data_IF_391671310108
#
_entry.id   IF_391671310108
#
_cell.length_a   1.000
_cell.length_b   1.000
_cell.length_c   1.000
_cell.angle_alpha   90.00
_cell.angle_beta   90.00
_cell.angle_gamma   90.00
#
_symmetry.space_group_name_H-M   'P 1'
#
loop_
_entity.id
_entity.type
_entity.pdbx_description
1 polymer ?
#
# COMPACT_ATOMS: atom_id res chain seq x y z
N UNK A 1 13.57 24.74 -19.33
CA UNK A 1 13.74 23.17 -18.37
C UNK A 1 14.15 23.52 -16.47
N UNK A 2 15.15 23.93 -16.75
CA UNK A 2 15.88 23.97 -14.97
C UNK A 2 14.94 24.76 -14.08
N UNK A 3 14.02 25.54 -14.32
CA UNK A 3 13.51 26.45 -13.50
C UNK A 3 11.82 26.24 -13.49
N UNK A 4 11.43 25.21 -14.31
CA UNK A 4 9.93 24.19 -13.99
C UNK A 4 10.60 22.88 -12.53
N UNK A 5 11.69 22.46 -13.55
CA UNK A 5 11.99 21.15 -12.20
C UNK A 5 12.66 21.72 -10.79
N UNK A 6 12.95 23.14 -10.88
CA UNK A 6 12.91 23.68 -9.14
C UNK A 6 11.78 23.80 -8.57
N UNK A 7 10.53 24.51 -9.42
CA UNK A 7 9.38 24.59 -9.05
C UNK A 7 8.25 22.96 -8.51
N UNK A 8 8.61 21.69 -9.31
CA UNK A 8 8.22 21.12 -9.07
C UNK A 8 8.95 20.01 -7.86
N UNK A 9 10.24 20.54 -7.75
CA UNK A 9 10.94 19.79 -6.42
C UNK A 9 10.31 21.05 -4.72
N UNK A 10 10.13 22.15 -5.46
CA UNK A 10 9.80 22.97 -4.45
C UNK A 10 8.24 22.70 -4.18
N UNK A 11 7.17 22.63 -4.91
CA UNK A 11 5.66 21.90 -4.65
C UNK A 11 5.68 20.39 -4.15
N UNK A 12 6.55 19.46 -4.34
CA UNK A 12 6.89 18.20 -3.80
C UNK A 12 6.71 18.44 -2.25
N UNK A 13 7.86 19.10 -1.98
CA UNK A 13 8.40 19.81 -0.67
C UNK A 13 7.18 20.50 0.04
N UNK A 14 6.98 21.29 -0.39
CA UNK A 14 5.60 21.86 0.29
C UNK A 14 4.02 20.84 0.38
N UNK A 15 3.95 20.04 -0.27
CA UNK A 15 2.63 19.40 -0.37
C UNK A 15 3.47 18.24 0.90
N UNK A 16 4.59 17.16 0.88
CA UNK A 16 5.11 16.97 2.03
C UNK A 16 5.08 17.21 3.35
N UNK A 17 5.17 18.66 3.79
CA UNK A 17 5.47 19.65 4.71
C UNK A 17 3.59 19.32 5.22
N UNK A 18 2.67 19.64 4.55
CA UNK A 18 0.94 19.88 4.76
C UNK A 18 0.72 18.53 4.50
N UNK A 19 0.56 17.61 3.92
CA UNK A 19 0.47 16.03 4.70
C UNK A 19 0.77 15.70 6.43
N UNK A 20 2.24 16.01 6.29
CA UNK A 20 2.49 15.49 7.73
C UNK A 20 2.22 15.96 8.74
N UNK A 21 1.62 17.73 8.44
CA UNK A 21 1.07 18.29 9.30
C UNK A 21 -0.80 17.99 9.41
N UNK A 22 -0.98 17.68 8.03
CA UNK A 22 -2.54 17.06 8.33
C UNK A 22 -2.73 15.49 8.98
N UNK A 23 -1.69 14.66 8.98
CA UNK A 23 -1.78 13.49 9.80
C UNK A 23 -1.32 13.62 11.51
N UNK A 24 -0.70 14.91 11.63
CA UNK A 24 -0.41 14.90 12.91
C UNK A 24 -1.43 15.85 13.33
N UNK A 25 -2.09 16.46 12.86
CA UNK A 25 -3.39 17.25 13.15
C UNK A 25 -4.88 15.93 13.38
N UNK A 26 -4.83 15.25 12.98
CA UNK A 26 -5.35 13.91 12.06
C UNK A 26 -5.85 13.20 13.59
N UNK A 27 -4.52 13.05 14.27
CA UNK A 27 -3.74 11.58 15.06
C UNK A 27 -4.76 12.79 16.13
N UNK A 28 -4.40 14.04 16.29
CA UNK A 28 -4.54 14.35 17.88
C UNK A 28 -5.69 14.98 17.71
N UNK A 29 -6.88 15.27 17.00
CA UNK A 29 -8.09 15.47 16.23
C UNK A 29 -8.83 13.65 17.01
N UNK A 30 -7.84 12.92 16.65
CA UNK A 30 -9.11 11.85 16.74
C UNK A 30 -8.50 10.97 18.16
N UNK A 31 -7.36 10.93 18.83
CA UNK A 31 -7.11 11.19 20.32
C UNK A 31 -8.16 11.93 21.23
N UNK A 32 -8.25 12.82 21.02
CA UNK A 32 -9.26 14.00 21.50
C UNK A 32 -10.11 13.93 21.60
N UNK A 33 -11.19 13.12 20.38
CA UNK A 33 -12.49 12.87 20.34
C UNK A 33 -12.62 11.64 20.75
N UNK A 34 -11.74 10.95 20.85
CA UNK A 34 -12.11 9.16 21.86
C UNK A 34 -11.89 9.50 23.03
N UNK A 35 -10.91 10.48 23.48
CA UNK A 35 -11.34 10.69 24.74
C UNK A 35 -12.17 11.58 25.60
N UNK A 36 -12.69 12.30 24.69
CA UNK A 36 -13.81 13.37 25.08
C UNK A 36 -15.15 12.51 25.26
N UNK A 37 -15.31 11.37 23.97
CA UNK A 37 -16.38 10.68 23.97
C UNK A 37 -16.41 9.85 25.38
N UNK A 38 -14.98 9.12 25.82
CA UNK A 38 -15.41 8.00 27.17
C UNK A 38 -15.49 8.89 28.38
N UNK A 39 -15.15 10.16 28.40
CA UNK A 39 -15.06 10.43 29.53
C UNK A 39 -16.81 11.27 29.80
N UNK A 40 -17.24 11.27 28.62
CA UNK A 40 -18.21 11.79 28.84
C UNK A 40 -19.22 10.61 28.96
N UNK A 41 -19.16 9.52 28.14
CA UNK A 41 -19.74 8.44 28.42
C UNK A 41 -19.77 8.04 29.76
N UNK A 42 -18.47 7.93 30.50
CA UNK A 42 -18.34 7.63 31.87
C UNK A 42 -19.53 8.42 33.03
N UNK A 43 -18.90 9.69 32.80
CA UNK A 43 -19.96 10.90 33.17
C UNK A 43 -21.47 10.96 33.42
N UNK A 44 -22.10 10.03 32.30
CA UNK A 44 -23.42 9.95 31.80
C UNK A 44 -24.14 8.82 32.48
N UNK A 45 -23.04 7.78 32.41
CA UNK A 45 -23.58 6.54 33.01
C UNK A 45 -23.39 6.76 34.44
N UNK A 46 -22.46 7.34 35.12
CA UNK A 46 -22.22 7.70 36.78
C UNK A 46 -23.78 8.54 37.31
N UNK A 47 -23.98 9.80 36.00
CA UNK A 47 -24.73 10.42 36.33
C UNK A 47 -26.16 10.03 36.80
N UNK A 48 -26.36 8.92 35.59
CA UNK A 48 -27.72 8.24 35.69
C UNK A 48 -27.68 6.88 36.75
N UNK A 49 -26.90 6.34 36.86
CA UNK A 49 -27.15 5.64 37.98
C UNK A 49 -26.67 5.68 39.80
N UNK A 50 -26.08 7.17 39.53
CA UNK A 50 -25.93 7.93 41.02
C UNK A 50 -24.95 7.39 41.43
N UNK A 51 -24.17 8.15 42.30
CA UNK A 51 -22.90 8.08 43.05
C UNK A 51 -22.92 6.78 43.97
N UNK A 52 -24.25 7.15 45.15
CA UNK A 52 -24.21 5.77 45.80
C UNK A 52 -24.43 4.40 45.55
N UNK A 53 -25.08 4.01 44.35
CA UNK A 53 -25.10 2.93 43.92
C UNK A 53 -24.11 2.89 43.02
N UNK A 54 -23.14 3.37 42.13
CA UNK A 54 -21.46 3.56 41.92
C UNK A 54 -20.98 2.95 43.22
N UNK A 55 -20.44 3.28 44.08
CA UNK A 55 -19.94 2.84 45.25
C UNK A 55 -20.63 1.82 45.88
N UNK A 56 -21.32 1.31 45.68
CA UNK A 56 -22.13 0.24 45.53
C UNK A 56 -21.40 -1.21 45.17
N UNK A 57 -21.29 -0.93 44.31
CA UNK A 57 -21.04 -1.57 42.79
C UNK A 57 -19.30 -2.07 42.74
N UNK A 58 -19.07 -0.68 42.82
CA UNK A 58 -17.45 -0.69 42.99
C UNK A 58 -16.55 -1.67 44.39
N UNK A 59 -17.64 -1.70 45.41
CA UNK A 59 -17.08 -2.06 46.78
C UNK A 59 -17.22 -3.59 47.12
N UNK A 60 -17.74 -4.12 45.85
CA UNK A 60 -17.70 -5.22 45.71
C UNK A 60 -16.54 -5.86 44.92
N UNK A 61 -15.71 -5.17 44.59
CA UNK A 61 -14.71 -5.44 44.10
C UNK A 61 -13.24 -4.98 44.64
N UNK A 62 -13.41 -3.64 45.14
CA UNK A 62 -12.20 -2.67 46.00
C UNK A 62 -13.27 -1.86 47.45
N UNK A 63 -12.73 -1.67 48.38
CA UNK A 63 -13.72 -0.94 49.11
C UNK A 63 -12.57 0.22 48.90
N UNK A 64 -13.86 1.36 48.82
CA UNK A 64 -13.68 2.46 48.41
C UNK A 64 -15.05 3.14 48.97
N UNK A 65 -14.69 4.51 49.38
CA UNK A 65 -15.51 5.86 50.28
C UNK A 65 -16.47 6.08 49.58
N UNK A 66 -17.71 6.29 49.56
CA UNK A 66 -18.40 7.14 48.72
C UNK A 66 -17.84 8.62 48.59
N UNK A 67 -17.00 9.43 49.40
CA UNK A 67 -16.08 10.57 48.84
C UNK A 67 -15.11 10.23 47.88
N UNK A 68 -14.68 9.37 47.83
CA UNK A 68 -13.40 8.86 47.10
C UNK A 68 -14.64 8.70 45.78
N UNK A 69 -15.57 8.12 45.27
CA UNK A 69 -16.26 8.24 44.20
C UNK A 69 -16.61 9.83 43.39
N UNK A 70 -17.32 10.28 44.11
CA UNK A 70 -17.49 12.08 44.09
C UNK A 70 -16.72 12.70 43.95
N UNK A 71 -15.06 12.53 44.34
CA UNK A 71 -14.16 13.38 44.32
C UNK A 71 -13.78 12.76 42.66
N UNK A 72 -13.64 11.55 42.27
CA UNK A 72 -13.09 11.26 40.92
C UNK A 72 -14.25 11.56 39.98
N UNK A 73 -15.67 11.85 40.38
CA UNK A 73 -16.89 12.10 39.81
C UNK A 73 -16.30 13.74 39.37
N UNK A 74 -16.11 14.41 40.35
CA UNK A 74 -15.60 15.79 40.03
C UNK A 74 -14.61 15.80 39.33
N UNK A 75 -13.72 15.06 39.70
CA UNK A 75 -12.00 15.32 38.40
C UNK A 75 -12.35 15.01 37.11
N UNK A 76 -13.41 13.45 36.63
CA UNK A 76 -13.75 13.43 35.42
C UNK A 76 -14.57 14.66 34.47
N UNK A 77 -15.20 15.80 35.47
CA UNK A 77 -16.26 16.74 35.15
C UNK A 77 -14.49 18.07 34.77
N UNK A 78 -14.17 18.16 35.41
CA UNK A 78 -12.68 18.78 35.49
C UNK A 78 -12.05 18.78 33.91
N UNK A 79 -11.62 17.45 34.04
CA UNK A 79 -11.04 16.57 32.87
C UNK A 79 -11.83 17.08 31.44
N UNK A 80 -13.20 16.71 31.68
CA UNK A 80 -13.88 17.25 30.41
C UNK A 80 -13.89 18.56 30.10
N UNK A 81 -14.29 19.14 30.74
CA UNK A 81 -13.75 20.85 30.76
C UNK A 81 -12.62 20.91 29.83
N UNK A 82 -11.46 20.78 31.05
CA UNK A 82 -10.07 21.25 29.74
C UNK A 82 -10.18 20.46 28.83
N UNK A 83 -10.48 19.25 28.39
CA UNK A 83 -10.55 18.60 27.06
C UNK A 83 -11.33 19.38 25.90
N UNK A 84 -12.24 19.95 26.05
CA UNK A 84 -13.40 21.03 25.52
C UNK A 84 -12.69 22.36 25.58
N UNK A 85 -11.99 22.77 26.39
CA UNK A 85 -10.92 24.26 26.29
C UNK A 85 -9.92 23.69 25.36
N UNK A 86 -9.43 22.92 25.33
CA UNK A 86 -8.17 22.74 24.53
C UNK A 86 -8.69 22.59 22.91
N UNK A 87 -9.86 21.47 22.85
CA UNK A 87 -10.73 21.58 21.88
C UNK A 87 -10.48 22.97 20.91
N UNK A 88 -11.24 23.91 22.08
CA UNK A 88 -11.77 24.76 21.28
C UNK A 88 -10.77 26.04 21.07
N UNK A 89 -9.37 26.51 22.02
CA UNK A 89 -8.64 26.76 21.36
C UNK A 89 -7.64 26.11 20.92
N UNK A 90 -7.29 25.23 20.76
CA UNK A 90 -5.63 24.90 19.53
C UNK A 90 -6.90 24.51 18.37
N UNK A 91 -8.04 24.77 18.11
CA UNK A 91 -8.90 24.73 16.57
C UNK A 91 -8.05 23.62 15.65
N UNK A 92 -7.69 22.11 16.39
CA UNK A 92 -7.28 21.04 15.67
C UNK A 92 -7.90 20.91 14.30
N UNK A 93 -9.13 20.67 13.91
CA UNK A 93 -9.95 20.38 13.38
C UNK A 93 -9.52 21.73 12.04
N UNK A 94 -9.49 22.64 12.16
CA UNK A 94 -9.42 23.90 11.26
C UNK A 94 -7.85 23.58 10.54
N UNK A 95 -6.83 23.64 11.73
CA UNK A 95 -5.46 23.53 11.27
C UNK A 95 -5.68 22.22 10.01
N UNK A 96 -6.38 21.13 10.25
CA UNK A 96 -5.97 19.86 9.52
C UNK A 96 -6.60 20.01 8.24
N UNK A 97 -7.93 20.79 8.56
CA UNK A 97 -8.72 21.06 7.01
C UNK A 97 -7.78 22.45 5.95
N UNK A 98 -7.25 23.28 6.48
CA UNK A 98 -6.30 23.71 5.70
C UNK A 98 -4.98 23.40 5.30
N UNK A 99 -4.54 22.48 5.94
CA UNK A 99 -3.43 21.45 5.23
C UNK A 99 -4.00 20.82 4.45
N UNK A 100 -5.06 20.05 4.42
CA UNK A 100 -5.75 19.10 3.49
C UNK A 100 -5.59 20.07 1.90
N UNK A 101 -6.68 21.01 2.26
CA UNK A 101 -7.04 21.93 1.28
C UNK A 101 -5.31 22.46 0.40
N UNK A 102 -4.56 22.37 1.32
CA UNK A 102 -3.20 22.79 0.26
C UNK A 102 -3.00 22.05 0.17
N UNK A 103 -2.83 20.97 0.23
CA UNK A 103 -2.30 19.35 -0.80
C UNK A 103 -2.92 19.35 -1.71
N UNK A 104 -4.60 19.64 -1.75
CA UNK A 104 -5.43 19.85 -3.23
C UNK A 104 -4.55 20.90 -3.99
N UNK A 105 -4.98 22.05 -3.37
CA UNK A 105 -3.79 23.14 -3.90
C UNK A 105 -2.80 22.35 -5.14
N UNK A 106 -1.84 22.36 -3.94
CA UNK A 106 -0.49 22.03 -4.71
C UNK A 106 -0.10 20.67 -5.44
N UNK A 107 -1.20 19.75 -5.03
CA UNK A 107 -1.20 18.77 -6.11
C UNK A 107 -1.85 19.14 -7.24
N UNK A 108 -2.97 20.25 -7.33
CA UNK A 108 -3.31 20.57 -8.84
C UNK A 108 -2.04 21.16 -9.69
N UNK A 109 -1.36 21.94 -8.61
CA UNK A 109 -0.06 22.63 -9.24
C UNK A 109 1.04 21.76 -10.02
N UNK A 110 0.92 20.88 -9.13
CA UNK A 110 2.28 19.35 -9.59
C UNK A 110 1.76 19.24 -11.16
N UNK A 111 0.57 18.64 -10.69
CA UNK A 111 -0.12 18.29 -12.36
C UNK A 111 -0.21 19.23 -13.62
N UNK A 112 -0.50 20.21 -12.91
CA UNK A 112 -0.26 21.57 -14.40
C UNK A 112 1.01 21.81 -14.90
N UNK A 113 2.46 21.89 -14.10
CA UNK A 113 3.32 21.58 -14.03
C UNK A 113 4.04 20.54 -14.89
N UNK A 114 3.64 19.39 -14.48
CA UNK A 114 3.89 17.91 -15.35
C UNK A 114 3.54 17.88 -16.67
N UNK A 115 2.27 18.94 -17.19
CA UNK A 115 1.66 18.83 -18.39
C UNK A 115 2.02 19.58 -19.35
N UNK A 116 2.65 20.69 -18.74
CA UNK A 116 3.36 22.03 -19.05
C UNK A 116 4.90 21.29 -19.84
N UNK A 117 5.55 20.52 -18.85
CA UNK A 117 6.85 19.68 -18.90
C UNK A 117 6.24 18.78 -20.52
N UNK A 118 5.38 18.11 -20.56
CA UNK A 118 5.22 16.79 -21.19
C UNK A 118 5.02 17.69 -22.91
N UNK A 119 4.11 18.92 -22.73
CA UNK A 119 4.01 19.85 -23.86
C UNK A 119 5.09 20.14 -24.51
N UNK A 120 5.98 20.56 -23.78
CA UNK A 120 7.46 21.08 -24.33
C UNK A 120 8.23 20.26 -24.81
N UNK A 121 8.20 19.46 -24.38
CA UNK A 121 9.14 18.24 -24.54
C UNK A 121 7.96 17.71 -26.57
N UNK A 122 7.07 18.10 -26.57
CA UNK A 122 6.77 17.27 -27.91
C UNK A 122 6.75 18.55 -28.99
N UNK A 123 6.41 19.68 -28.46
CA UNK A 123 6.34 20.98 -29.33
C UNK A 123 7.26 21.76 -29.52
N UNK A 124 8.91 22.10 -28.56
CA UNK A 124 10.20 22.52 -29.76
C UNK A 124 10.06 23.70 -29.34
N UNK A 125 8.85 24.50 -28.70
CA UNK A 125 8.59 25.70 -28.56
C UNK A 125 8.74 26.68 -27.29
N UNK A 126 9.57 27.64 -27.47
CA UNK A 126 9.66 28.47 -26.62
C UNK A 126 9.06 29.05 -25.11
N UNK A 127 9.61 28.22 -23.90
CA UNK A 127 8.41 28.23 -22.25
C UNK A 127 8.35 29.05 -21.70
N UNK A 128 8.63 30.76 -21.97
CA UNK A 128 8.87 31.92 -21.32
C UNK A 128 7.35 31.81 -20.76
N UNK A 129 6.25 32.06 -21.67
CA UNK A 129 5.26 32.58 -21.37
C UNK A 129 3.90 31.46 -20.43
N UNK A 130 4.33 30.07 -20.65
CA UNK A 130 4.15 28.96 -19.97
C UNK A 130 4.85 29.10 -18.25
N UNK A 131 6.08 29.48 -18.46
CA UNK A 131 6.36 28.90 -17.06
C UNK A 131 6.78 30.28 -16.07
N UNK A 132 5.90 31.65 -16.67
CA UNK A 132 5.28 32.63 -16.04
C UNK A 132 4.31 32.23 -15.51
N UNK A 133 2.95 31.78 -15.89
CA UNK A 133 1.69 31.33 -15.51
C UNK A 133 1.92 30.16 -14.47
N UNK A 134 2.90 29.48 -14.52
CA UNK A 134 3.14 28.18 -13.19
C UNK A 134 3.43 28.98 -12.47
N UNK A 135 5.10 30.38 -12.63
CA UNK A 135 5.29 31.14 -11.04
C UNK A 135 4.15 31.74 -10.33
N UNK A 136 3.02 32.28 -11.44
CA UNK A 136 2.28 33.17 -10.88
C UNK A 136 0.78 32.00 -10.04
N UNK A 137 0.97 31.35 -10.44
CA UNK A 137 -0.06 30.23 -9.25
C UNK A 137 0.78 29.72 -8.44
N UNK A 138 1.79 29.54 -8.62
CA UNK A 138 3.14 28.92 -7.50
C UNK A 138 2.98 30.10 -5.99
N UNK A 139 3.10 31.23 -6.71
CA UNK A 139 3.57 32.50 -5.66
C UNK A 139 1.93 32.43 -5.15
N UNK A 140 0.69 32.45 -6.12
CA UNK A 140 -0.50 32.39 -5.74
C UNK A 140 -1.14 31.56 -4.80
N UNK A 141 -0.38 30.10 -4.70
CA UNK A 141 -0.78 29.63 -3.35
C UNK A 141 0.32 29.35 -1.79
N UNK A 142 1.21 29.91 -2.20
CA UNK A 142 2.03 29.87 -1.16
C UNK A 142 1.71 30.83 0.16
N UNK A 143 1.05 32.32 -0.84
CA UNK A 143 0.24 33.16 -0.03
C UNK A 143 -1.12 32.46 0.57
N UNK A 144 -1.58 31.83 -0.02
CA UNK A 144 -2.79 30.60 0.97
C UNK A 144 -2.69 29.51 1.29
N UNK A 145 -1.29 28.93 2.19
CA UNK A 145 -0.72 27.40 2.62
C UNK A 145 -0.46 28.10 4.12
N UNK A 146 -0.54 27.27 5.40
CA UNK A 146 -0.29 27.60 6.06
C UNK A 146 1.59 27.62 6.22
N UNK A 147 1.86 28.58 7.37
CA UNK A 147 3.32 28.96 7.20
C UNK A 147 4.04 27.38 7.31
N UNK A 148 5.51 27.49 7.12
CA UNK A 148 5.48 26.38 7.66
C UNK A 148 7.76 27.18 8.53
N UNK A 149 7.88 26.34 9.08
CA UNK A 149 9.03 25.90 9.44
C UNK A 149 10.28 25.71 8.79
N UNK A 150 11.45 26.03 9.40
CA UNK A 150 12.41 25.63 8.83
C UNK A 150 12.74 23.62 9.42
N UNK A 151 12.68 23.69 10.41
CA UNK A 151 12.34 22.08 11.06
C UNK A 151 11.60 21.26 10.16
N UNK A 152 10.18 21.63 9.99
CA UNK A 152 9.10 20.89 9.20
C UNK A 152 10.12 21.40 7.49
N UNK A 153 10.39 21.86 6.69
CA UNK A 153 11.12 22.04 5.48
C UNK A 153 12.80 20.64 5.63
N UNK A 154 12.91 20.96 6.65
CA UNK A 154 14.29 19.69 6.45
C UNK A 154 13.55 18.23 6.61
N UNK A 155 12.53 18.18 7.47
CA UNK A 155 11.91 16.87 7.86
C UNK A 155 11.39 16.58 6.61
N UNK A 156 10.96 17.06 5.58
CA UNK A 156 10.22 17.16 4.54
C UNK A 156 11.13 16.59 3.44
N UNK A 157 12.35 17.86 2.96
CA UNK A 157 13.37 17.16 2.16
C UNK A 157 13.81 15.45 2.76
N UNK A 158 14.29 15.48 4.21
CA UNK A 158 14.86 14.32 4.23
C UNK A 158 13.51 13.49 4.60
N UNK A 159 12.32 13.11 4.24
CA UNK A 159 11.24 12.44 3.92
C UNK A 159 11.22 12.14 2.10
N UNK A 160 11.75 13.13 1.42
CA UNK A 160 11.30 13.50 0.00
C UNK A 160 12.96 12.29 -0.14
N UNK A 161 13.76 12.97 -0.05
CA UNK A 161 15.12 12.13 -0.13
C UNK A 161 15.19 10.87 0.42
N UNK A 162 14.63 10.19 1.81
CA UNK A 162 14.43 8.87 1.60
C UNK A 162 13.24 7.93 0.88
N UNK A 163 12.52 8.69 0.45
CA UNK A 163 11.21 8.28 -0.43
C UNK A 163 12.10 8.24 -1.71
N UNK A 164 13.22 8.81 -2.13
CA UNK A 164 14.29 7.74 -3.52
C UNK A 164 14.91 7.24 -2.85
N UNK A 165 14.99 6.91 -1.68
CA UNK A 165 15.52 5.52 -1.39
C UNK A 165 14.36 4.47 -0.97
N UNK A 166 13.91 3.22 -1.46
CA UNK A 166 12.36 2.74 -1.07
C UNK A 166 12.55 1.61 -0.13
N UNK A 167 12.02 2.80 1.36
CA UNK A 167 11.33 1.95 2.29
C UNK A 167 10.39 3.02 2.82
N UNK A 168 9.18 3.71 2.39
CA UNK A 168 8.14 3.91 3.61
C UNK A 168 6.77 3.75 3.05
N UNK A 169 6.31 3.21 3.52
CA UNK A 169 4.52 3.10 3.54
C UNK A 169 3.80 4.02 2.79
N UNK A 170 3.58 3.80 1.58
CA UNK A 170 2.64 4.06 0.80
C UNK A 170 1.09 4.21 1.87
N UNK A 171 0.79 5.10 2.31
CA UNK A 171 -0.35 5.30 3.09
C UNK A 171 -1.22 5.20 1.26
N UNK A 172 -1.70 4.11 1.47
CA UNK A 172 -3.31 3.96 0.28
C UNK A 172 -4.17 4.47 0.92
N UNK A 173 -4.77 5.98 0.80
CA UNK A 173 -6.13 6.21 0.55
C UNK A 173 -6.75 4.59 0.37
N UNK A 174 -7.97 4.47 0.90
CA UNK A 174 -8.61 2.80 0.64
C UNK A 174 -9.08 3.15 -0.71
N UNK A 175 -9.32 4.78 -1.44
CA UNK A 175 -10.18 5.03 -2.63
C UNK A 175 -9.01 4.67 -3.28
N UNK A 176 -7.40 4.78 -3.33
CA UNK A 176 -7.06 4.16 -4.10
C UNK A 176 -6.33 3.16 -4.78
N UNK A 177 -6.88 2.50 -3.66
CA UNK A 177 -6.59 0.91 -3.92
C UNK A 177 -8.20 0.56 -4.65
N UNK A 178 -9.15 1.02 -4.57
CA UNK A 178 -10.13 0.68 -5.35
C UNK A 178 -10.47 1.24 -6.85
N UNK A 179 -9.11 2.00 -6.77
CA UNK A 179 -9.16 3.00 -8.55
C UNK A 179 -8.19 1.70 -9.17
N UNK A 180 -9.14 1.40 -9.98
CA UNK A 180 -8.52 0.19 -11.20
C UNK A 180 -7.18 0.70 -12.32
N UNK A 181 -7.46 2.42 -12.51
CA UNK A 181 -6.42 2.63 -13.39
C UNK A 181 -5.18 2.95 -12.42
N UNK A 182 -5.08 3.45 -11.53
CA UNK A 182 -4.06 3.50 -10.55
C UNK A 182 -3.62 2.29 -10.02
N UNK A 183 -3.96 1.41 -9.77
CA UNK A 183 -3.63 -0.62 -9.46
C UNK A 183 -2.23 -0.36 -9.94
N UNK A 184 -2.88 -0.27 -11.50
CA UNK A 184 -1.06 -1.13 -11.82
C UNK A 184 0.22 0.25 -11.33
N UNK A 185 -0.74 1.71 -11.75
CA UNK A 185 0.91 2.35 -10.96
C UNK A 185 1.52 2.36 -9.96
N UNK A 186 0.43 1.66 -8.71
CA UNK A 186 0.75 1.45 -7.32
C UNK A 186 1.79 0.37 -6.67
N UNK A 187 0.94 -0.99 -7.62
CA UNK A 187 1.57 -2.37 -8.45
C UNK A 187 3.35 -2.36 -8.25
N UNK A 188 3.66 -1.32 -9.45
CA UNK A 188 4.70 -0.97 -10.44
C UNK A 188 5.78 -0.12 -9.18
N UNK A 189 5.05 0.64 -8.59
CA UNK A 189 5.69 1.30 -7.33
C UNK A 189 6.09 0.20 -6.21
N UNK A 190 5.31 -0.55 -5.24
CA UNK A 190 5.75 -1.35 -4.46
C UNK A 190 6.59 -2.95 -5.22
N UNK A 191 6.79 -3.02 -6.64
CA UNK A 191 7.32 -3.78 -7.03
C UNK A 191 9.35 -3.13 -6.81
N UNK A 192 8.86 -1.35 -7.82
CA UNK A 192 10.29 -0.40 -7.58
C UNK A 192 10.98 -0.92 -6.16
N UNK A 193 10.08 -0.24 -4.89
CA UNK A 193 10.11 -0.05 -3.74
C UNK A 193 10.82 -1.50 -2.84
N UNK A 194 10.51 -2.74 -3.25
CA UNK A 194 11.20 -3.75 -2.58
C UNK A 194 12.24 -4.12 -2.87
N UNK A 195 13.20 -3.96 -2.24
CA UNK A 195 14.93 -4.26 -3.19
C UNK A 195 14.78 -5.74 -3.34
N UNK A 196 13.83 -6.70 -2.30
CA UNK A 196 14.38 -8.24 -2.51
C UNK A 196 13.69 -8.55 -3.76
N UNK A 197 12.70 -7.88 -3.96
CA UNK A 197 11.85 -8.14 -5.33
C UNK A 197 12.77 -8.04 -6.56
N UNK A 198 13.23 -6.76 -6.29
CA UNK A 198 14.07 -6.04 -7.34
C UNK A 198 15.51 -6.52 -7.56
N UNK A 199 16.57 -7.05 -6.82
CA UNK A 199 17.50 -8.35 -6.85
C UNK A 199 16.85 -9.74 -7.30
N UNK A 200 15.92 -9.83 -7.05
CA UNK A 200 15.32 -11.73 -7.88
C UNK A 200 15.08 -10.88 -9.16
N UNK A 201 14.50 -9.89 -9.29
CA UNK A 201 14.65 -9.78 -11.10
C UNK A 201 15.90 -8.99 -11.64
N UNK A 202 16.76 -8.36 -10.87
CA UNK A 202 18.32 -8.75 -11.76
C UNK A 202 18.79 -9.74 -12.09
N UNK A 203 18.50 -10.85 -11.10
CA UNK A 203 19.47 -11.66 -11.29
C UNK A 203 18.76 -12.62 -12.46
N UNK A 204 17.58 -12.94 -12.26
CA UNK A 204 16.80 -13.40 -13.68
C UNK A 204 17.45 -12.93 -14.87
N UNK A 205 16.99 -11.28 -15.17
CA UNK A 205 17.70 -10.83 -15.93
C UNK A 205 19.24 -11.11 -16.66
N UNK A 206 20.38 -10.71 -15.67
CA UNK A 206 21.62 -11.33 -15.41
C UNK A 206 22.08 -13.02 -16.15
N UNK A 207 20.90 -14.00 -15.87
CA UNK A 207 20.80 -15.34 -15.96
C UNK A 207 20.14 -15.69 -17.21
N UNK A 208 19.07 -15.46 -17.40
CA UNK A 208 18.54 -15.25 -19.05
C UNK A 208 17.11 -14.68 -18.87
N UNK A 209 17.22 -13.45 -20.12
CA UNK A 209 16.00 -12.20 -20.03
C UNK A 209 14.89 -12.47 -20.08
N UNK A 210 14.36 -14.27 -20.49
CA UNK A 210 12.99 -14.64 -21.14
C UNK A 210 12.64 -15.03 -19.16
N UNK A 211 13.08 -15.03 -18.31
CA UNK A 211 12.42 -15.70 -17.23
C UNK A 211 11.66 -14.65 -16.72
N UNK A 212 10.97 -14.61 -15.59
CA UNK A 212 9.98 -14.08 -15.22
C UNK A 212 9.67 -14.52 -13.97
N UNK A 213 9.40 -14.04 -12.70
CA UNK A 213 8.95 -14.19 -11.54
C UNK A 213 7.45 -14.25 -11.76
N UNK A 214 6.67 -15.35 -11.19
CA UNK A 214 5.32 -15.80 -10.97
C UNK A 214 4.66 -16.09 -9.63
N UNK A 215 3.65 -15.27 -9.43
CA UNK A 215 2.69 -16.14 -8.81
C UNK A 215 2.92 -15.63 -6.99
N UNK A 216 3.02 -16.89 -6.08
CA UNK A 216 3.41 -16.25 -4.69
C UNK A 216 3.77 -15.57 -4.17
N UNK A 217 5.54 -15.39 -4.47
CA UNK A 217 6.13 -14.20 -3.82
C UNK A 217 5.36 -12.90 -4.07
N UNK A 218 5.15 -12.23 -5.36
CA UNK A 218 4.75 -11.18 -5.35
C UNK A 218 3.17 -10.68 -5.03
N UNK A 219 2.00 -12.00 -5.47
CA UNK A 219 1.11 -11.78 -3.95
C UNK A 219 1.24 -11.12 -2.87
N UNK A 220 2.28 -12.06 -2.05
CA UNK A 220 2.87 -12.10 -0.84
C UNK A 220 2.94 -10.26 -0.24
N UNK A 221 4.20 -10.09 -1.06
CA UNK A 221 4.53 -8.71 -1.11
C UNK A 221 3.45 -7.77 -0.95
N UNK A 222 2.27 -7.85 -2.22
CA UNK A 222 1.43 -7.03 -1.91
C UNK A 222 0.56 -7.12 -0.85
N UNK A 223 0.23 -8.21 -0.36
CA UNK A 223 -1.06 -8.53 0.87
C UNK A 223 -0.35 -8.14 2.25
N UNK A 224 1.14 -8.80 2.43
CA UNK A 224 1.91 -8.11 3.26
C UNK A 224 2.19 -6.34 3.38
N UNK A 225 1.74 -5.53 2.08
CA UNK A 225 1.83 -4.51 2.23
C UNK A 225 0.55 -3.42 2.72
N UNK A 226 -0.77 -4.51 2.05
CA UNK A 226 -1.94 -4.32 2.89
C UNK A 226 -2.46 -4.84 4.18
N UNK A 227 -1.87 -5.55 4.42
CA UNK A 227 -1.65 -5.85 6.00
C UNK A 227 -0.82 -4.95 7.03
N UNK A 228 0.08 -3.91 6.09
CA UNK A 228 1.07 -3.08 6.94
C UNK A 228 1.95 -3.56 8.00
N UNK A 229 2.13 -5.50 7.41
CA UNK A 229 3.28 -5.80 7.97
C UNK A 229 4.80 -4.96 7.85
N UNK A 230 5.26 -5.21 9.26
CA UNK A 230 7.01 -4.71 9.50
C UNK A 230 7.87 -5.34 8.35
N UNK A 231 7.68 -6.67 9.15
CA UNK A 231 8.56 -7.50 8.77
C UNK A 231 7.74 -8.37 7.25
N UNK A 232 8.31 -8.67 6.33
CA UNK A 232 8.13 -9.34 5.03
C UNK A 232 7.98 -11.00 5.66
N UNK A 233 6.43 -11.62 4.75
CA UNK A 233 5.96 -12.55 5.10
C UNK A 233 7.22 -13.61 4.91
N UNK A 234 7.96 -14.59 4.92
CA UNK A 234 8.89 -15.38 4.53
C UNK A 234 8.51 -16.31 3.22
N UNK A 235 9.47 -15.90 2.12
CA UNK A 235 8.90 -16.79 0.80
C UNK A 235 9.37 -18.54 1.36
N UNK A 236 8.63 -18.99 0.68
CA UNK A 236 9.33 -20.52 1.10
C UNK A 236 10.14 -20.73 -0.41
N UNK A 237 9.51 -20.27 -1.51
CA UNK A 237 10.64 -20.74 -3.17
C UNK A 237 9.62 -19.86 -3.89
N UNK A 238 10.53 -19.19 -4.39
CA UNK A 238 10.70 -18.29 -5.90
C UNK A 238 10.20 -18.99 -6.92
N UNK A 239 8.94 -18.84 -7.73
CA UNK A 239 8.50 -19.21 -8.74
C UNK A 239 8.88 -18.97 -9.86
N UNK A 240 9.60 -19.37 -11.24
CA UNK A 240 10.52 -18.90 -12.26
C UNK A 240 9.80 -19.49 -13.31
N UNK A 241 9.37 -19.00 -14.10
CA UNK A 241 8.66 -19.11 -14.99
C UNK A 241 9.10 -18.91 -16.36
N UNK A 242 9.35 -19.74 -17.43
CA UNK A 242 9.06 -19.10 -18.92
C UNK A 242 8.39 -20.00 -19.90
N UNK A 243 8.23 -19.77 -21.09
CA UNK A 243 7.59 -20.85 -22.32
C UNK A 243 8.60 -20.93 -23.46
N UNK A 244 8.88 -22.18 -22.76
CA UNK A 244 9.92 -23.08 -24.19
C UNK A 244 9.53 -24.44 -24.99
N UNK A 245 8.65 -24.44 -25.76
CA UNK A 245 8.28 -25.84 -26.81
C UNK A 245 9.34 -26.85 -27.18
N UNK A 246 10.69 -25.97 -27.76
CA UNK A 246 11.63 -26.69 -28.10
C UNK A 246 13.15 -27.18 -26.75
N UNK A 247 12.10 -26.74 -25.62
CA UNK A 247 13.56 -27.35 -24.69
C UNK A 247 12.26 -27.36 -23.34
N UNK A 248 11.34 -28.35 -23.72
CA UNK A 248 10.15 -28.43 -22.48
C UNK A 248 10.53 -30.20 -21.67
N UNK A 249 11.97 -30.08 -21.07
CA UNK A 249 12.12 -30.84 -20.17
C UNK A 249 12.72 -30.63 -18.62
N UNK A 250 12.43 -31.40 -18.00
CA UNK A 250 12.88 -31.22 -16.24
C UNK A 250 14.71 -31.05 -16.37
N UNK A 251 15.09 -31.16 -16.98
CA UNK A 251 16.80 -31.38 -16.73
C UNK A 251 17.16 -29.75 -17.43
N UNK A 252 16.17 -29.09 -18.56
CA UNK A 252 16.92 -27.90 -18.67
C UNK A 252 16.05 -26.90 -17.22
N UNK A 253 14.74 -27.06 -16.57
CA UNK A 253 14.60 -26.28 -15.57
C UNK A 253 15.59 -26.30 -14.35
N UNK A 254 16.28 -27.73 -14.65
CA UNK A 254 17.35 -28.24 -13.23
C UNK A 254 18.92 -27.14 -13.89
N UNK A 255 18.98 -26.98 -14.80
CA UNK A 255 20.25 -25.99 -15.49
C UNK A 255 19.75 -24.29 -14.69
N UNK A 256 18.91 -24.13 -15.72
CA UNK A 256 18.61 -22.99 -15.29
C UNK A 256 18.41 -22.70 -13.66
N UNK A 257 17.97 -23.51 -13.08
CA UNK A 257 17.72 -23.64 -11.67
C UNK A 257 19.32 -23.61 -10.65
N UNK A 258 20.41 -24.05 -11.52
CA UNK A 258 21.47 -24.47 -10.81
C UNK A 258 22.33 -22.92 -11.44
N UNK A 259 22.22 -22.18 -12.59
CA UNK A 259 22.43 -21.24 -13.15
C UNK A 259 21.97 -19.94 -12.05
N UNK A 260 20.80 -20.35 -12.15
CA UNK A 260 20.52 -18.67 -10.18
C UNK A 260 20.53 -19.41 -9.22
N UNK A 261 21.15 -20.27 -8.72
CA UNK A 261 21.59 -20.92 -7.52
C UNK A 261 23.19 -20.36 -7.52
N UNK A 262 24.17 -20.41 -8.70
CA UNK A 262 25.31 -19.24 -8.51
C UNK A 262 25.77 -18.54 -8.81
N UNK A 263 24.31 -17.60 -8.75
CA UNK A 263 24.45 -16.13 -8.72
C UNK A 263 24.00 -16.01 -7.71
N UNK A 264 22.98 -16.55 -6.98
CA UNK A 264 21.79 -16.02 -5.76
C UNK A 264 22.05 -17.79 -4.89
N UNK A 265 22.68 -17.88 -4.59
CA UNK A 265 22.79 -18.96 -3.61
C UNK A 265 21.95 -19.19 -2.28
N UNK A 266 21.65 -17.82 -1.77
CA UNK A 266 20.72 -17.68 -0.44
C UNK A 266 19.04 -17.60 -0.95
N UNK A 267 18.91 -18.01 -2.02
CA UNK A 267 17.33 -18.20 -2.65
C UNK A 267 17.30 -19.12 -2.94
N UNK A 268 15.72 -19.54 -2.85
CA UNK A 268 15.32 -21.01 -3.29
C UNK A 268 14.23 -20.89 -4.33
N UNK A 269 15.17 -20.95 -5.66
CA UNK A 269 14.25 -21.36 -6.45
C UNK A 269 13.35 -22.39 -7.38
N UNK A 270 12.61 -21.98 -7.50
CA UNK A 270 11.73 -23.14 -8.36
C UNK A 270 11.50 -22.58 -9.32
N UNK A 271 12.07 -23.09 -10.53
CA UNK A 271 12.31 -23.42 -12.02
C UNK A 271 10.88 -24.31 -12.84
N UNK A 272 10.18 -23.55 -13.91
CA UNK A 272 8.97 -23.81 -14.16
C UNK A 272 8.78 -23.62 -15.63
N UNK A 273 9.29 -24.61 -16.91
CA UNK A 273 8.39 -24.18 -18.05
C UNK A 273 7.08 -24.49 -18.15
N UNK A 274 6.32 -23.56 -18.72
CA UNK A 274 5.16 -23.73 -18.71
C UNK A 274 4.72 -24.27 -20.02
N UNK A 275 5.61 -24.83 -20.95
CA UNK A 275 5.33 -24.87 -22.21
C UNK A 275 4.64 -26.93 -21.62
N UNK A 276 5.48 -27.47 -20.56
CA UNK A 276 4.77 -28.78 -20.12
C UNK A 276 3.95 -28.74 -18.90
N UNK A 277 3.34 -27.47 -18.29
CA UNK A 277 2.75 -27.45 -17.32
C UNK A 277 1.17 -28.40 -17.72
N UNK A 278 0.85 -27.82 -18.89
CA UNK A 278 -0.26 -28.42 -19.26
C UNK A 278 -0.75 -29.72 -19.06
N UNK A 279 0.46 -30.58 -19.20
CA UNK A 279 0.40 -31.98 -19.00
C UNK A 279 0.30 -32.57 -17.60
N UNK A 280 0.26 -31.61 -16.33
CA UNK A 280 0.42 -31.52 -15.11
C UNK A 280 -1.31 -31.24 -14.39
N UNK A 281 -1.73 -30.57 -15.37
CA UNK A 281 -2.71 -29.64 -15.05
C UNK A 281 -4.42 -29.86 -15.94
N UNK A 282 -3.90 -31.38 -16.71
CA UNK A 282 -4.95 -31.90 -17.81
C UNK A 282 -5.35 -30.78 -18.89
N UNK A 283 -4.81 -30.21 -19.35
CA UNK A 283 -5.17 -28.97 -20.28
C UNK A 283 -4.56 -29.09 -21.49
N UNK A 284 -5.01 -28.08 -22.56
CA UNK A 284 -4.74 -28.10 -23.76
C UNK A 284 -2.95 -27.53 -23.64
N UNK A 285 -2.48 -27.86 -24.52
CA UNK A 285 -0.97 -26.81 -24.87
C UNK A 285 -0.66 -25.72 -25.24
N UNK A 286 -0.56 -25.08 -23.91
CA UNK A 286 -0.39 -23.50 -23.92
C UNK A 286 0.35 -22.74 -24.90
N UNK A 287 -0.33 -22.09 -25.51
CA UNK A 287 0.12 -20.96 -26.58
C UNK A 287 1.43 -20.34 -26.14
N UNK A 288 0.74 -19.40 -25.09
CA UNK A 288 1.87 -18.29 -24.87
C UNK A 288 2.21 -18.34 -23.38
N UNK A 289 2.87 -17.77 -22.65
CA UNK A 289 3.07 -17.66 -21.17
C UNK A 289 1.68 -16.84 -20.41
N UNK A 290 1.33 -15.84 -21.02
CA UNK A 290 -0.10 -15.15 -20.47
C UNK A 290 -0.84 -16.51 -20.75
N UNK A 291 -1.32 -17.27 -21.68
CA UNK A 291 -2.14 -18.37 -21.52
C UNK A 291 -2.07 -19.22 -20.50
N UNK A 292 -0.92 -19.76 -20.20
CA UNK A 292 -0.82 -20.65 -19.05
C UNK A 292 -1.06 -19.92 -17.98
N UNK A 293 -0.69 -18.82 -17.56
CA UNK A 293 -0.79 -17.60 -16.28
C UNK A 293 -2.34 -17.58 -16.00
N UNK A 294 -3.21 -17.42 -17.23
CA UNK A 294 -4.65 -17.35 -17.08
C UNK A 294 -5.49 -18.67 -16.49
N UNK A 295 -4.27 -19.75 -16.48
CA UNK A 295 -5.15 -20.66 -16.31
C UNK A 295 -4.75 -21.38 -14.22
N UNK A 296 -4.17 -20.37 -13.91
CA UNK A 296 -3.34 -20.96 -12.63
C UNK A 296 -4.85 -20.74 -11.84
N UNK A 297 -4.68 -21.47 -10.48
CA UNK A 297 -5.95 -21.61 -9.41
C UNK A 297 -6.42 -20.30 -9.07
N UNK A 298 -5.50 -19.67 -8.80
CA UNK A 298 -6.46 -18.15 -7.84
C UNK A 298 -6.24 -16.85 -8.75
N UNK A 299 -6.87 -16.27 -9.12
CA UNK A 299 -6.78 -14.64 -10.01
C UNK A 299 -5.95 -13.92 -9.16
N UNK A 300 -5.60 -13.82 -8.06
CA UNK A 300 -5.25 -13.03 -7.29
C UNK A 300 -3.56 -13.25 -7.80
N UNK A 301 -2.72 -14.89 -7.92
CA UNK A 301 -1.69 -15.08 -8.09
C UNK A 301 -1.49 -15.11 -9.82
N UNK A 302 -2.26 -14.84 -10.52
CA UNK A 302 -2.30 -15.24 -11.79
C UNK A 302 -1.45 -13.44 -12.78
N UNK A 303 -0.41 -13.52 -11.69
CA UNK A 303 0.83 -12.16 -12.27
C UNK A 303 2.09 -12.73 -12.41
N UNK A 304 3.02 -12.32 -13.08
CA UNK A 304 4.21 -12.47 -13.48
C UNK A 304 5.12 -11.16 -14.14
N UNK A 305 6.44 -11.02 -13.78
CA UNK A 305 7.18 -10.00 -14.25
C UNK A 305 8.58 -10.83 -14.13
N UNK A 306 9.16 -9.65 -15.03
CA UNK A 306 10.60 -9.25 -15.63
C UNK A 306 10.81 -7.81 -15.52
N UNK A 307 12.29 -8.18 -15.50
CA UNK A 307 13.25 -6.75 -16.11
C UNK A 307 13.22 -6.70 -17.44
N UNK A 308 12.74 -5.62 -18.62
CA UNK A 308 13.18 -5.83 -19.54
C UNK A 308 14.50 -4.95 -19.96
N UNK A 309 14.87 -4.83 -21.12
CA UNK A 309 16.53 -4.01 -21.56
C UNK A 309 16.31 -2.51 -21.03
N UNK A 310 15.29 -1.66 -21.06
CA UNK A 310 15.18 -0.69 -20.86
C UNK A 310 15.20 -0.64 -19.10
N UNK A 311 15.20 -1.39 -18.39
CA UNK A 311 15.16 -1.75 -17.06
C UNK A 311 13.58 -1.26 -16.19
N UNK A 312 12.86 -1.59 -17.46
CA UNK A 312 11.19 -1.35 -16.66
C UNK A 312 10.67 -3.06 -16.29
N UNK A 313 10.00 -2.80 -15.81
CA UNK A 313 9.12 -4.08 -15.48
C UNK A 313 8.22 -4.10 -16.75
N UNK A 314 8.61 -5.81 -17.27
CA UNK A 314 6.92 -6.41 -18.28
C UNK A 314 6.67 -7.22 -17.52
N UNK A 315 5.33 -6.70 -17.19
CA UNK A 315 4.09 -7.26 -16.67
C UNK A 315 3.10 -8.39 -17.24
N UNK A 316 3.04 -9.31 -16.66
CA UNK A 316 1.57 -10.09 -17.45
C UNK A 316 0.78 -10.43 -15.55
N UNK A 317 -0.49 -9.76 -16.21
CA UNK A 317 -1.47 -9.82 -15.81
C UNK A 317 -2.89 -10.05 -16.12
N UNK A 318 -3.32 -10.98 -16.48
CA UNK A 318 -4.35 -11.12 -17.17
C UNK A 318 -5.90 -10.95 -16.51
N UNK A 319 -5.94 -10.97 -15.36
CA UNK A 319 -7.06 -10.36 -14.69
C UNK A 319 -7.03 -9.42 -13.97
N UNK A 320 -5.90 -8.75 -14.48
CA UNK A 320 -5.19 -7.04 -13.52
C UNK A 320 -5.08 -7.64 -12.19
N UNK A 321 -5.13 -6.38 -11.26
CA UNK A 321 -4.93 -6.57 -10.14
C UNK A 321 -5.81 -6.11 -9.10
N UNK A 322 -7.39 -6.31 -9.41
CA UNK A 322 -8.53 -5.75 -8.64
C UNK A 322 -8.39 -6.72 -7.66
N UNK A 323 -8.34 -8.13 -8.11
CA UNK A 323 -8.44 -9.13 -6.97
C UNK A 323 -7.73 -9.00 -5.49
N UNK A 324 -6.11 -8.94 -5.79
CA UNK A 324 -4.82 -8.60 -5.58
C UNK A 324 -5.18 -7.51 -4.50
N UNK A 325 -5.44 -6.51 -4.82
CA UNK A 325 -5.24 -5.13 -3.74
C UNK A 325 -6.86 -5.06 -3.19
N UNK A 326 -8.04 -5.94 -3.61
CA UNK A 326 -8.89 -6.11 -2.72
C UNK A 326 -8.76 -7.08 -1.49
N UNK A 327 -8.39 -7.65 -1.67
CA UNK A 327 -7.52 -8.95 -0.59
C UNK A 327 -8.67 -9.81 -0.98
N UNK A 328 -9.28 -10.11 -2.33
CA UNK A 328 -10.03 -11.46 -2.55
C UNK A 328 -9.47 -12.54 -3.30
N UNK A 329 -10.10 -14.15 -2.40
CA UNK A 329 -8.97 -14.90 -3.42
C UNK A 329 -10.51 -15.83 -4.21
N UNK A 330 -10.51 -15.80 -5.70
CA UNK A 330 -11.10 -16.43 -6.09
C UNK A 330 -10.35 -17.21 -7.26
N UNK A 331 -11.31 -18.95 -7.63
CA UNK A 331 -10.47 -19.22 -8.56
C UNK A 331 -10.92 -18.56 -9.99
N UNK A 332 -9.79 -19.07 -10.93
CA UNK A 332 -9.96 -19.14 -11.96
C UNK A 332 -11.14 -19.38 -12.85
N UNK A 333 -11.17 -18.88 -13.79
CA UNK A 333 -12.71 -19.72 -14.56
C UNK A 333 -12.14 -21.41 -14.64
N UNK A 334 -11.13 -21.83 -15.30
CA UNK A 334 -10.47 -23.23 -15.08
C UNK A 334 -10.46 -23.88 -13.91
N UNK A 335 -10.46 -23.34 -12.95
CA UNK A 335 -10.40 -23.73 -11.14
C UNK A 335 -11.88 -23.54 -10.74
N UNK A 336 -12.53 -23.20 -11.58
CA UNK A 336 -14.62 -23.04 -11.37
C UNK A 336 -14.60 -24.61 -11.30
N UNK A 337 -14.22 -25.06 -12.28
CA UNK A 337 -14.44 -26.36 -12.89
C UNK A 337 -13.63 -27.58 -12.05
N UNK A 338 -13.38 -27.08 -11.31
CA UNK A 338 -11.66 -28.13 -10.61
C UNK A 338 -12.19 -27.33 -9.16
N UNK A 339 -13.25 -26.96 -8.77
CA UNK A 339 -13.65 -26.78 -7.16
C UNK A 339 -12.81 -27.81 -5.74
N UNK A 340 -12.64 -28.80 -6.15
CA UNK A 340 -11.87 -29.40 -5.61
C UNK A 340 -10.41 -29.40 -5.10
N UNK A 341 -9.50 -29.15 -6.28
CA UNK A 341 -8.18 -29.26 -6.44
C UNK A 341 -7.97 -27.47 -5.37
N UNK A 342 -9.25 -26.42 -6.24
CA UNK A 342 -8.97 -25.07 -5.51
C UNK A 342 -9.54 -25.62 -3.59
N UNK A 343 -10.32 -25.74 -3.20
CA UNK A 343 -10.21 -25.91 -1.64
C UNK A 343 -9.02 -26.70 -1.12
N UNK A 344 -9.01 -27.87 -1.26
CA UNK A 344 -7.14 -28.12 -0.81
C UNK A 344 -6.46 -28.04 -0.75
N UNK A 345 -6.50 -26.85 -1.86
CA UNK A 345 -4.83 -25.67 -2.11
C UNK A 345 -5.70 -24.36 -0.91
N UNK A 346 -6.69 -24.19 -0.77
CA UNK A 346 -6.81 -23.06 0.43
C UNK A 346 -6.71 -23.78 1.84
N UNK A 347 -7.07 -25.10 1.91
CA UNK A 347 -6.84 -25.88 3.64
C UNK A 347 -5.41 -25.92 3.52
N UNK A 348 -4.53 -26.36 2.34
CA UNK A 348 -2.52 -26.32 2.85
C UNK A 348 -2.25 -25.49 2.99
N UNK A 349 -2.63 -24.05 2.23
CA UNK A 349 -1.72 -22.64 2.11
C UNK A 349 -2.01 -22.11 3.22
N UNK A 350 -3.57 -21.90 3.80
CA UNK A 350 -4.00 -21.39 4.81
C UNK A 350 -3.80 -19.93 5.17
N UNK A 351 -3.91 -18.95 4.21
CA UNK A 351 -3.59 -17.89 3.96
C UNK A 351 -4.49 -17.05 4.58
N UNK A 352 -5.27 -17.30 5.48
CA UNK A 352 -6.61 -17.04 6.19
C UNK A 352 -5.77 -16.49 7.80
N UNK A 353 -4.87 -17.54 7.68
CA UNK A 353 -4.19 -17.48 9.08
C UNK A 353 -3.12 -16.33 8.78
N UNK A 354 -2.57 -16.15 7.77
CA UNK A 354 -0.89 -15.53 7.33
C UNK A 354 -1.81 -13.98 7.51
N UNK A 355 -2.99 -13.93 6.36
CA UNK A 355 -3.60 -12.56 6.21
C UNK A 355 -4.97 -12.64 6.67
N UNK A 356 -5.22 -12.21 7.39
CA UNK A 356 -6.37 -12.19 7.81
C UNK A 356 -7.45 -11.38 7.66
N UNK A 357 -7.40 -10.23 7.09
CA UNK A 357 -8.27 -9.81 6.32
C UNK A 357 -8.65 -9.82 4.50
N UNK A 358 -8.02 -11.32 4.31
CA UNK A 358 -8.59 -11.14 3.30
C UNK A 358 -9.97 -12.23 2.88
N UNK A 359 -10.38 -12.44 1.56
CA UNK A 359 -12.05 -12.52 1.46
C UNK A 359 -11.63 -13.58 0.87
N UNK A 360 -12.12 -14.92 1.35
CA UNK A 360 -11.80 -15.96 0.21
C UNK A 360 -13.29 -16.42 -0.14
N UNK A 361 -13.26 -16.84 -1.08
CA UNK A 361 -14.00 -16.94 -2.02
C UNK A 361 -14.56 -19.15 -1.59
N UNK A 362 -16.01 -18.74 -0.86
CA UNK A 362 -16.16 -20.24 -0.93
C UNK A 362 -17.82 -20.61 -1.41
N UNK A 363 -17.92 -21.41 -2.13
CA UNK A 363 -18.97 -22.16 -2.99
C UNK A 363 -20.23 -21.98 -1.88
N UNK A 364 -21.63 -21.77 -2.57
CA UNK A 364 -22.49 -21.64 -1.07
C UNK A 364 -23.43 -22.66 -1.15
N UNK A 365 -22.36 -23.92 -2.09
CA UNK A 365 -23.20 -25.19 -2.60
C UNK A 365 -22.59 -26.63 -1.19
N UNK A 366 -22.17 -26.15 0.14
CA UNK A 366 -22.32 -27.63 1.01
C UNK A 366 -23.01 -27.27 2.48
#
# INVERSE_FOLDING_TARGET
>A
MDRLQSYIRKTKILRQIQSNKARFYNRVNSIQNFATVVVSSFLTFIGFSGVDKIAKYVNWFVVIDTDKVEFFFNFLVFVLFVLVILHLVFRVSSKQSESERAIVSLSSLLNHIEDVVVRSERSGRGMTNETEIVRQKYESIIQTIPSNTDREFLLAKKDIENKSVPSKQLHLDMFEVYNKDRQKELFTALIYNSKNMMNTLKVLYQTDKELYVGGGCIRDLVWDYLHEYKVPTPVDDIDVIYINSLSATKEHDKDIETRLKNVAANLKWSVKNQARMHLQNEDEAYSSLENAIVNWPEKATCIALRLNHDGKLDIIAPYGFDELFRLYVSPTPRFQEKMDKYHERLQQKKWDKTWPKLIIYKNQHT
#
